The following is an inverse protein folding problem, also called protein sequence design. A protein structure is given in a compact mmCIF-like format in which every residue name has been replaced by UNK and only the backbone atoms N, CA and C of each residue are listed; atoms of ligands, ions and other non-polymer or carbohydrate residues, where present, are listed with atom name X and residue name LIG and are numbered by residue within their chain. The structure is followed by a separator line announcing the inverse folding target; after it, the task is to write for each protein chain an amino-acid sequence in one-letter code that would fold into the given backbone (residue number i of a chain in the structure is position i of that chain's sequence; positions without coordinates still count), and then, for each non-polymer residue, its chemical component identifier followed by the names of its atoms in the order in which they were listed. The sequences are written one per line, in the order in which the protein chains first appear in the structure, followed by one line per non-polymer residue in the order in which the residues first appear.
data_IF_248316288124
#
_entry.id   IF_248316288124
#
_cell.length_a   1.000
_cell.length_b   1.000
_cell.length_c   1.000
_cell.angle_alpha   90.00
_cell.angle_beta   90.00
_cell.angle_gamma   90.00
#
_symmetry.space_group_name_H-M   'P 1'
#
loop_
_entity.id
_entity.type
_entity.pdbx_description
1 polymer ?
#
# COMPACT_ATOMS: atom_id res chain seq x y z
N UNK A 1 4.34 -27.12 -38.31
CA UNK A 1 3.86 -27.13 -36.82
C UNK A 1 3.88 -25.37 -36.89
N UNK A 2 2.45 -24.94 -36.82
CA UNK A 2 2.33 -22.98 -36.95
C UNK A 2 2.60 -22.64 -35.25
N UNK A 3 3.69 -22.02 -34.99
CA UNK A 3 4.36 -21.65 -33.70
C UNK A 3 3.00 -20.52 -33.18
N UNK A 4 2.64 -21.17 -32.47
CA UNK A 4 1.33 -19.92 -31.80
C UNK A 4 1.94 -18.59 -31.47
N UNK A 5 1.55 -17.92 -31.71
CA UNK A 5 1.73 -16.46 -31.41
C UNK A 5 2.10 -15.93 -29.94
N UNK A 6 2.64 -14.96 -29.45
CA UNK A 6 2.91 -15.32 -28.08
C UNK A 6 1.74 -14.69 -26.79
N UNK A 7 0.68 -14.16 -27.73
CA UNK A 7 -0.68 -13.88 -27.34
C UNK A 7 -1.28 -15.24 -26.95
N UNK A 8 -1.45 -16.47 -27.85
CA UNK A 8 -2.00 -17.69 -27.88
C UNK A 8 -1.07 -18.18 -27.28
N UNK A 9 -0.01 -18.71 -26.63
CA UNK A 9 0.98 -19.06 -25.95
C UNK A 9 0.51 -18.56 -24.55
N UNK A 10 0.13 -17.46 -24.06
CA UNK A 10 -0.28 -17.09 -22.81
C UNK A 10 -1.72 -17.51 -22.25
N UNK A 11 -2.35 -17.49 -23.58
CA UNK A 11 -4.13 -18.10 -23.12
C UNK A 11 -3.86 -19.30 -23.21
N UNK A 12 -3.11 -20.18 -23.70
CA UNK A 12 -3.24 -21.65 -23.68
C UNK A 12 -2.73 -22.52 -22.42
N UNK A 13 -1.30 -21.31 -21.82
CA UNK A 13 -1.19 -21.39 -20.76
C UNK A 13 -2.28 -21.40 -19.53
N UNK A 14 -2.66 -20.64 -19.53
CA UNK A 14 -4.28 -20.09 -18.98
C UNK A 14 -4.95 -21.03 -18.62
N UNK A 15 -5.57 -21.13 -19.34
CA UNK A 15 -6.46 -22.16 -20.06
C UNK A 15 -6.00 -23.68 -19.38
N UNK A 16 -4.83 -24.15 -19.42
CA UNK A 16 -4.14 -25.18 -18.90
C UNK A 16 -4.46 -25.37 -17.95
N UNK A 17 -3.79 -24.04 -17.13
CA UNK A 17 -4.01 -23.58 -16.00
C UNK A 17 -5.03 -23.67 -14.68
N UNK A 18 -6.14 -23.37 -15.19
CA UNK A 18 -7.58 -23.32 -15.58
C UNK A 18 -8.55 -24.59 -15.19
N UNK A 19 -7.91 -25.37 -15.94
CA UNK A 19 -7.89 -27.00 -16.03
C UNK A 19 -7.43 -27.26 -14.67
N UNK A 20 -6.86 -26.97 -14.00
CA UNK A 20 -6.19 -27.83 -12.95
C UNK A 20 -6.72 -27.96 -11.81
N UNK A 21 -7.40 -26.46 -11.73
CA UNK A 21 -8.31 -26.25 -10.83
C UNK A 21 -7.78 -26.37 -9.15
N UNK A 22 -6.51 -25.91 -9.46
CA UNK A 22 -5.44 -25.83 -8.19
C UNK A 22 -5.99 -24.97 -6.94
N UNK A 23 -5.72 -25.51 -5.65
CA UNK A 23 -5.95 -24.59 -4.11
C UNK A 23 -5.87 -23.62 -4.02
N UNK A 24 -5.28 -23.31 -5.05
CA UNK A 24 -4.18 -21.81 -4.84
C UNK A 24 -3.97 -21.24 -6.02
N UNK A 25 -4.13 -20.17 -6.69
CA UNK A 25 -3.85 -19.88 -8.16
C UNK A 25 -2.83 -18.85 -7.94
N UNK A 26 -1.43 -18.32 -8.28
CA UNK A 26 -1.30 -16.85 -8.02
C UNK A 26 -0.70 -16.69 -10.15
N UNK A 27 -1.15 -15.54 -9.93
CA UNK A 27 -1.02 -14.73 -11.13
C UNK A 27 -0.08 -13.55 -11.09
N UNK A 28 1.03 -13.02 -12.04
CA UNK A 28 1.82 -12.15 -12.14
C UNK A 28 1.16 -11.27 -13.27
N UNK A 29 0.96 -10.27 -13.71
CA UNK A 29 0.73 -9.20 -14.60
C UNK A 29 -0.59 -10.01 -15.43
N UNK A 30 -1.57 -11.16 -14.91
CA UNK A 30 -2.05 -11.64 -16.29
C UNK A 30 -2.99 -11.28 -17.02
N UNK A 31 -3.25 -9.68 -17.25
CA UNK A 31 -3.38 -8.70 -18.20
C UNK A 31 -2.88 -8.38 -19.52
N UNK A 32 -1.49 -8.81 -19.18
CA UNK A 32 -0.88 -7.95 -20.65
C UNK A 32 -0.58 -9.01 -21.56
N UNK A 33 -1.03 -8.27 -22.67
CA UNK A 33 -1.29 -9.00 -23.66
C UNK A 33 -2.05 -9.32 -23.56
N UNK A 34 -3.41 -9.44 -23.23
CA UNK A 34 -4.29 -10.08 -23.23
C UNK A 34 -5.54 -9.11 -24.26
N UNK A 35 -6.51 -9.71 -25.24
CA UNK A 35 -7.54 -8.83 -26.03
C UNK A 35 -8.50 -8.69 -25.28
N UNK A 36 -9.40 -7.63 -25.54
CA UNK A 36 -10.68 -7.48 -24.39
C UNK A 36 -11.72 -8.69 -24.19
N UNK A 37 -11.71 -9.53 -25.31
CA UNK A 37 -12.70 -10.77 -25.09
C UNK A 37 -12.03 -11.98 -24.16
N UNK A 38 -10.44 -11.74 -24.50
CA UNK A 38 -9.97 -12.69 -23.48
C UNK A 38 -10.06 -11.99 -21.85
N UNK A 39 -9.51 -11.17 -21.79
CA UNK A 39 -9.83 -10.31 -20.83
C UNK A 39 -10.68 -10.54 -19.85
N UNK A 40 -11.94 -10.17 -20.82
CA UNK A 40 -13.22 -10.68 -20.17
C UNK A 40 -13.94 -12.25 -19.63
N UNK A 41 -13.84 -12.60 -20.68
CA UNK A 41 -13.56 -14.20 -20.37
C UNK A 41 -12.63 -14.78 -19.27
N UNK A 42 -11.08 -14.15 -18.72
CA UNK A 42 -10.87 -14.50 -17.54
C UNK A 42 -11.35 -14.10 -16.64
N UNK A 43 -11.57 -12.52 -16.27
CA UNK A 43 -12.41 -11.69 -15.36
C UNK A 43 -13.55 -12.48 -14.83
N UNK A 44 -14.25 -12.94 -15.62
CA UNK A 44 -15.34 -13.73 -15.43
C UNK A 44 -15.45 -15.13 -14.68
N UNK A 45 -14.22 -15.91 -15.42
CA UNK A 45 -13.64 -16.90 -15.00
C UNK A 45 -13.30 -17.06 -13.35
N UNK A 46 -12.22 -16.34 -13.07
CA UNK A 46 -11.71 -16.02 -11.59
C UNK A 46 -12.41 -15.42 -10.59
N UNK A 47 -13.37 -14.68 -11.43
CA UNK A 47 -14.94 -14.03 -10.19
C UNK A 47 -15.66 -15.60 -9.50
N UNK A 48 -15.67 -16.38 -10.46
CA UNK A 48 -16.52 -18.07 -10.34
C UNK A 48 -15.58 -19.01 -9.50
N UNK A 49 -13.78 -18.16 -9.38
CA UNK A 49 -12.72 -19.55 -8.86
C UNK A 49 -12.96 -19.60 -7.29
N UNK A 50 -12.99 -21.26 -6.79
CA UNK A 50 -13.14 -21.24 -5.87
C UNK A 50 -12.04 -21.69 -4.87
N UNK A 51 -10.79 -21.96 -5.43
CA UNK A 51 -9.32 -21.52 -4.77
C UNK A 51 -9.58 -20.10 -4.25
N UNK A 52 -7.99 -20.50 -3.44
CA UNK A 52 -7.62 -19.01 -2.95
C UNK A 52 -6.89 -17.91 -4.68
N UNK A 53 -6.80 -16.83 -4.77
CA UNK A 53 -6.50 -16.15 -5.76
C UNK A 53 -5.48 -15.21 -5.26
N UNK A 54 -4.31 -15.39 -5.82
CA UNK A 54 -3.44 -14.30 -5.34
C UNK A 54 -2.84 -13.69 -6.90
N UNK A 55 -2.87 -12.28 -6.97
CA UNK A 55 -2.46 -11.59 -8.32
C UNK A 55 -2.10 -10.46 -7.87
N UNK A 56 -0.88 -10.33 -8.95
CA UNK A 56 -0.04 -9.39 -8.49
C UNK A 56 -0.25 -8.56 -10.40
N UNK A 57 -1.09 -7.04 -10.07
CA UNK A 57 -1.50 -6.43 -11.10
C UNK A 57 -1.01 -4.81 -11.17
N UNK A 58 -0.59 -4.32 -12.63
CA UNK A 58 -1.39 -2.75 -12.36
C UNK A 58 -2.41 -2.52 -12.95
N UNK A 59 -3.16 -3.00 -13.19
CA UNK A 59 -5.12 -2.58 -14.15
C UNK A 59 -5.65 -2.99 -12.50
N UNK A 60 -6.16 -1.64 -12.13
CA UNK A 60 -6.93 -0.88 -11.41
C UNK A 60 -8.19 -1.66 -11.56
N UNK A 61 -8.88 -2.27 -12.85
CA UNK A 61 -10.16 -2.34 -12.79
C UNK A 61 -10.06 -4.20 -12.27
N UNK A 62 -9.36 -4.48 -13.30
CA UNK A 62 -9.26 -6.08 -13.07
C UNK A 62 -9.07 -6.30 -11.12
N UNK A 63 -8.43 -5.66 -10.43
CA UNK A 63 -8.04 -5.90 -8.93
C UNK A 63 -9.57 -5.39 -8.50
N UNK A 64 -9.93 -4.18 -8.71
CA UNK A 64 -11.42 -3.84 -8.49
C UNK A 64 -12.36 -4.68 -8.15
N UNK A 65 -12.30 -5.57 -9.24
CA UNK A 65 -13.37 -6.76 -10.05
C UNK A 65 -13.36 -7.74 -8.91
N UNK A 66 -11.64 -8.69 -8.98
CA UNK A 66 -11.51 -9.87 -8.15
C UNK A 66 -11.35 -9.95 -7.03
N UNK A 67 -10.50 -8.85 -6.23
CA UNK A 67 -9.97 -8.60 -5.08
C UNK A 67 -10.99 -8.26 -4.03
N UNK A 68 -10.85 -9.08 -2.98
CA UNK A 68 -11.53 -8.81 -1.50
C UNK A 68 -10.32 -8.45 -0.46
N UNK A 69 -9.35 -8.35 -1.34
CA UNK A 69 -8.18 -7.96 -0.10
C UNK A 69 -6.88 -7.29 -1.06
N UNK A 70 -6.22 -6.38 -0.10
CA UNK A 70 -4.88 -5.79 -1.28
C UNK A 70 -4.31 -6.19 0.08
N UNK A 71 -2.82 -6.63 -0.47
CA UNK A 71 -1.38 -5.93 0.33
C UNK A 71 -0.39 -5.08 -0.67
N UNK A 72 -0.25 -4.38 -0.02
CA UNK A 72 0.72 -3.33 -0.44
C UNK A 72 2.12 -3.53 -0.10
N UNK A 73 3.08 -3.65 -0.57
CA UNK A 73 4.36 -4.05 -0.45
C UNK A 73 5.00 -2.53 -0.69
N UNK A 74 5.32 -1.60 0.74
CA UNK A 74 6.15 -0.66 0.78
C UNK A 74 7.29 -1.07 1.64
N UNK A 75 8.70 -0.33 1.48
CA UNK A 75 9.81 -0.23 2.21
C UNK A 75 10.40 -1.65 3.05
N UNK A 76 9.68 -2.86 2.07
CA UNK A 76 10.16 -4.00 3.32
C UNK A 76 9.15 -4.39 4.10
N UNK A 77 8.04 -3.72 3.75
CA UNK A 77 7.06 -3.59 5.39
C UNK A 77 5.47 -4.07 4.55
N UNK A 78 4.61 -5.21 4.49
CA UNK A 78 3.30 -5.66 4.23
C UNK A 78 2.31 -5.32 4.86
N UNK A 79 1.52 -4.20 4.02
CA UNK A 79 0.27 -3.79 4.55
C UNK A 79 -0.63 -4.61 3.92
N UNK A 80 -1.92 -4.50 5.03
CA UNK A 80 -3.10 -5.41 4.68
C UNK A 80 -4.02 -4.48 4.19
N UNK A 81 -5.27 -4.68 3.38
CA UNK A 81 -6.80 -3.57 2.98
C UNK A 81 -7.65 -4.61 2.99
N UNK A 82 -8.20 -4.43 3.65
CA UNK A 82 -9.71 -5.57 3.29
C UNK A 82 -10.77 -4.48 2.71
N UNK A 83 -11.30 -5.38 1.50
CA UNK A 83 -11.95 -4.60 0.55
C UNK A 83 -11.31 -4.68 -1.12
N UNK A 84 -11.59 -4.21 -2.28
CA UNK A 84 -11.19 -4.29 -3.88
C UNK A 84 -9.82 -2.72 -3.55
N UNK A 85 -9.70 -2.93 -4.82
CA UNK A 85 -9.26 -1.66 -4.97
C UNK A 85 -9.74 -0.33 -4.84
N UNK A 86 -10.52 -0.16 -4.82
CA UNK A 86 -11.59 1.38 -4.58
C UNK A 86 -11.59 1.29 -3.09
N UNK A 87 -11.54 0.27 -2.63
CA UNK A 87 -11.55 0.49 -0.80
C UNK A 87 -10.55 0.88 -0.22
N UNK A 88 -8.94 0.10 -1.09
CA UNK A 88 -7.65 0.51 -0.55
C UNK A 88 -7.54 1.80 -0.72
N UNK A 89 -7.90 2.46 -1.81
CA UNK A 89 -7.28 3.72 -2.20
C UNK A 89 -8.27 4.73 -1.15
N UNK A 90 -9.51 4.35 -1.03
CA UNK A 90 -9.92 5.80 0.35
C UNK A 90 -9.24 5.37 1.92
N UNK A 91 -9.08 3.77 2.55
CA UNK A 91 -8.52 3.77 3.55
C UNK A 91 -6.93 4.36 3.05
N UNK A 92 -6.30 3.97 2.28
CA UNK A 92 -4.62 4.39 2.05
C UNK A 92 -4.97 6.06 2.09
N UNK A 93 -5.85 6.91 1.08
CA UNK A 93 -5.42 8.30 1.71
C UNK A 93 -5.91 8.71 2.99
N UNK A 94 -6.66 8.04 3.71
CA UNK A 94 -7.53 8.51 5.15
C UNK A 94 -5.94 8.39 5.97
N UNK A 95 -5.35 7.22 5.75
CA UNK A 95 -3.95 7.12 6.37
C UNK A 95 -3.15 7.70 6.32
N UNK A 96 -2.87 8.13 5.13
CA UNK A 96 -1.96 9.23 4.41
C UNK A 96 -2.43 11.02 5.03
N UNK A 97 -3.42 11.26 5.04
CA UNK A 97 -4.20 12.11 5.55
C UNK A 97 -3.92 12.46 7.28
N UNK A 98 -4.01 11.38 7.35
CA UNK A 98 -3.87 11.25 9.64
C UNK A 98 -2.29 11.13 9.75
N UNK A 99 -1.74 10.27 8.39
CA UNK A 99 -0.21 10.69 9.34
C UNK A 99 0.66 11.72 9.00
N UNK A 100 0.36 12.63 7.64
CA UNK A 100 0.64 13.97 7.68
C UNK A 100 0.07 15.04 8.64
N UNK A 101 -0.94 14.86 9.41
CA UNK A 101 -1.37 15.85 10.12
C UNK A 101 -1.23 15.70 11.94
N UNK A 102 -0.76 14.22 11.81
CA UNK A 102 0.24 14.03 13.13
C UNK A 102 1.54 14.36 12.78
N UNK A 103 2.37 14.56 11.78
CA UNK A 103 3.74 14.70 11.85
C UNK A 103 3.43 16.26 11.63
N UNK A 104 2.27 17.15 11.42
CA UNK A 104 2.58 18.45 11.36
C UNK A 104 2.59 18.97 12.42
N UNK A 105 1.41 18.58 13.65
CA UNK A 105 1.24 18.16 15.14
C UNK A 105 2.21 18.21 15.66
N UNK A 106 3.65 17.15 15.23
CA UNK A 106 4.33 17.41 16.22
C UNK A 106 5.65 18.16 15.77
N UNK A 107 5.51 18.22 14.63
CA UNK A 107 6.49 19.54 13.92
C UNK A 107 6.24 20.64 14.59
N UNK A 108 5.47 21.40 14.87
CA UNK A 108 4.62 22.43 15.73
C UNK A 108 4.92 22.72 16.69
N UNK A 109 4.45 21.37 17.54
CA UNK A 109 5.10 21.04 18.93
C UNK A 109 7.02 21.52 19.26
N UNK A 110 7.82 20.95 18.66
CA UNK A 110 9.08 20.46 18.18
C UNK A 110 9.17 21.97 17.97
N UNK A 111 8.83 23.13 16.94
CA UNK A 111 9.31 24.41 17.00
C UNK A 111 9.20 25.28 18.17
N UNK A 112 7.80 24.76 18.93
CA UNK A 112 7.48 25.63 20.38
C UNK A 112 8.68 25.22 21.24
N UNK A 113 8.79 23.71 21.45
CA UNK A 113 9.68 23.67 22.90
C UNK A 113 11.26 24.08 22.19
N UNK A 114 11.77 23.95 21.07
CA UNK A 114 13.31 24.47 20.59
C UNK A 114 13.17 26.03 20.77
N UNK A 115 12.32 26.73 20.35
CA UNK A 115 12.15 28.08 20.51
C UNK A 115 12.06 28.66 21.93
N UNK A 116 11.39 27.77 22.85
CA UNK A 116 11.48 27.92 24.37
C UNK A 116 12.62 27.72 24.69
N UNK A 117 13.06 26.55 24.73
CA UNK A 117 14.52 26.38 25.19
C UNK A 117 15.94 27.30 24.16
N UNK A 118 16.19 27.71 23.40
CA UNK A 118 16.69 28.94 22.82
C UNK A 118 16.39 30.19 23.58
N UNK A 119 15.20 30.57 23.85
CA UNK A 119 14.87 32.04 24.89
C UNK A 119 15.26 31.74 26.44
N UNK A 120 15.31 30.65 26.86
CA UNK A 120 15.49 30.43 28.30
C UNK A 120 16.56 29.63 28.16
N UNK A 121 17.75 29.16 28.05
CA UNK A 121 18.85 28.21 28.47
C UNK A 121 19.41 29.10 29.20
N UNK A 122 19.65 30.70 28.25
CA UNK A 122 20.50 31.82 29.23
C UNK A 122 20.09 32.46 30.33
N UNK A 123 19.00 32.15 31.08
CA UNK A 123 18.56 33.42 32.09
C UNK A 123 18.09 32.12 33.16
N UNK A 124 18.85 32.03 34.66
CA UNK A 124 19.17 31.28 35.46
C UNK A 124 17.80 31.44 36.35
N UNK A 125 16.76 32.01 36.25
CA UNK A 125 15.72 31.31 36.73
C UNK A 125 14.72 30.61 36.20
N UNK A 126 15.12 30.47 34.47
CA UNK A 126 14.22 29.97 33.95
C UNK A 126 14.72 27.98 34.03
N UNK A 127 16.21 28.33 33.36
CA UNK A 127 17.15 27.39 33.33
C UNK A 127 16.41 25.89 33.66
N UNK A 128 16.01 25.59 34.53
CA UNK A 128 15.51 24.42 35.21
C UNK A 128 14.39 23.92 34.14
N UNK A 129 12.95 24.78 33.84
CA UNK A 129 12.16 24.51 32.79
C UNK A 129 12.44 24.30 31.36
N UNK A 130 13.89 25.31 31.06
CA UNK A 130 14.63 24.86 29.54
C UNK A 130 15.18 23.94 29.13
N UNK A 131 15.80 22.82 30.74
CA UNK A 131 16.25 21.78 30.81
C UNK A 131 15.81 20.41 30.71
N UNK A 132 14.28 21.19 31.49
CA UNK A 132 13.24 19.75 31.06
C UNK A 132 12.63 19.95 29.94
N UNK A 133 12.18 20.59 29.47
CA UNK A 133 11.75 21.02 27.84
C UNK A 133 12.97 19.94 26.45
N UNK A 134 14.07 20.87 27.03
CA UNK A 134 14.75 19.86 26.34
C UNK A 134 14.90 18.38 26.59
N UNK A 135 15.04 18.08 27.16
CA UNK A 135 15.01 16.27 28.00
C UNK A 135 13.36 15.84 26.99
N UNK A 136 12.41 16.83 27.18
CA UNK A 136 11.43 16.18 26.39
C UNK A 136 11.54 16.42 24.88
N UNK A 137 12.54 17.27 23.94
CA UNK A 137 12.61 17.24 22.99
C UNK A 137 13.30 15.81 22.28
N UNK A 138 14.50 14.79 22.95
CA UNK A 138 15.54 14.45 23.26
C UNK A 138 14.47 13.33 23.33
N UNK A 139 13.19 13.59 23.71
CA UNK A 139 12.87 11.85 23.76
C UNK A 139 11.60 12.08 22.97
N UNK A 140 11.50 12.61 21.90
CA UNK A 140 10.35 12.45 20.84
C UNK A 140 10.79 12.02 19.98
N UNK A 141 10.44 10.81 19.59
CA UNK A 141 10.58 9.85 18.58
C UNK A 141 9.85 10.72 17.11
N UNK A 142 10.81 10.57 16.40
CA UNK A 142 10.51 11.13 14.83
C UNK A 142 8.99 10.37 14.50
N UNK A 143 8.08 11.52 13.82
CA UNK A 143 7.28 10.53 12.96
C UNK A 143 7.92 10.43 11.37
N UNK A 144 7.65 9.70 10.93
CA UNK A 144 7.92 9.65 9.62
C UNK A 144 7.48 10.67 9.00
N UNK A 145 8.12 11.37 7.90
CA UNK A 145 7.06 12.29 7.27
C UNK A 145 6.74 11.69 5.93
N UNK A 146 5.31 11.84 5.43
CA UNK A 146 4.12 11.50 4.64
C UNK A 146 5.16 11.43 3.74
N UNK A 147 4.85 10.39 2.49
CA UNK A 147 5.23 10.16 0.58
C UNK A 147 4.54 11.54 0.13
#
# INVERSE_FOLDING_TARGET
MDKLSGGEQTRLAIAKLLLEAPSLLILDEPTNHLDFATLSWLEDYLASYKGALLVVSHDRYFLDKLCNKIWELEDGTLWEYKGNYTAYTRQREEQDTRQKKLYEQQQAERAKLEDYVARNLVRASTTKMAQSRQKMLERLEPIEKPH
#
